data_IF_279728930474
#
_entry.id   IF_279728930474
#
_cell.length_a   1.000
_cell.length_b   1.000
_cell.length_c   1.000
_cell.angle_alpha   90.00
_cell.angle_beta   90.00
_cell.angle_gamma   90.00
#
_symmetry.space_group_name_H-M   'P 1'
#
loop_
_entity.id
_entity.type
_entity.pdbx_description
1 polymer ?
#
# COMPACT_ATOMS: atom_id res chain seq x y z
N UNK A 1 -4.78 32.29 -29.57
CA UNK A 1 -4.04 31.70 -28.80
C UNK A 1 -5.69 31.14 -28.07
N UNK A 2 -5.57 29.48 -28.13
CA UNK A 2 -7.00 29.37 -27.64
C UNK A 2 -6.34 28.77 -25.87
N UNK A 3 -6.93 29.48 -24.92
CA UNK A 3 -6.60 29.23 -23.58
C UNK A 3 -6.73 27.79 -23.41
N UNK A 4 -5.61 27.21 -22.52
CA UNK A 4 -5.51 26.25 -22.28
C UNK A 4 -6.37 25.69 -20.84
N UNK A 5 -7.54 25.51 -21.02
CA UNK A 5 -8.50 25.39 -19.88
C UNK A 5 -7.40 24.02 -19.31
N UNK A 6 -7.08 24.38 -17.81
CA UNK A 6 -6.15 23.51 -17.33
C UNK A 6 -7.13 22.98 -15.89
N UNK A 7 -7.96 22.85 -16.01
CA UNK A 7 -9.08 22.19 -15.10
C UNK A 7 -9.42 20.69 -16.06
N UNK A 8 -9.09 20.54 -17.11
CA UNK A 8 -9.13 19.16 -18.25
C UNK A 8 -7.96 18.61 -18.53
N UNK A 9 -7.84 17.91 -18.60
CA UNK A 9 -7.25 16.36 -19.86
C UNK A 9 -7.68 16.08 -20.68
N UNK A 10 -7.37 16.00 -21.88
CA UNK A 10 -7.69 15.42 -23.56
C UNK A 10 -7.12 14.20 -23.17
N UNK A 11 -7.75 12.94 -23.01
CA UNK A 11 -7.11 11.37 -23.83
C UNK A 11 -8.18 11.17 -24.99
N UNK A 12 -7.23 11.08 -26.13
CA UNK A 12 -7.89 11.29 -27.58
C UNK A 12 -8.81 11.78 -27.89
N UNK A 13 -10.17 11.79 -27.85
CA UNK A 13 -11.45 12.23 -28.43
C UNK A 13 -12.29 13.07 -27.35
N UNK A 14 -11.55 12.30 -26.10
CA UNK A 14 -12.22 12.77 -24.38
C UNK A 14 -11.81 14.16 -23.53
N UNK A 15 -12.49 14.78 -23.05
CA UNK A 15 -11.97 15.75 -22.78
C UNK A 15 -12.63 15.45 -20.91
N UNK A 16 -11.76 15.15 -20.10
CA UNK A 16 -11.66 14.40 -18.81
C UNK A 16 -11.47 15.58 -18.06
N UNK A 17 -12.34 15.97 -16.89
CA UNK A 17 -11.86 16.96 -15.82
C UNK A 17 -10.85 16.62 -15.15
N UNK A 18 -9.41 17.35 -14.60
CA UNK A 18 -8.62 17.14 -13.92
C UNK A 18 -9.06 15.76 -12.17
N UNK A 19 -10.39 17.01 -11.98
CA UNK A 19 -11.23 16.21 -10.92
C UNK A 19 -12.01 15.38 -10.80
N UNK A 20 -12.32 13.87 -10.96
CA UNK A 20 -13.47 13.46 -12.17
C UNK A 20 -14.36 12.75 -10.83
N UNK A 21 -15.11 13.46 -10.17
CA UNK A 21 -16.31 13.31 -9.56
C UNK A 21 -16.84 11.54 -9.60
N UNK A 22 -16.76 11.26 -10.91
CA UNK A 22 -17.49 10.44 -11.48
C UNK A 22 -16.41 9.49 -12.44
N UNK A 23 -16.81 8.10 -12.45
CA UNK A 23 -16.29 7.11 -13.48
C UNK A 23 -17.10 7.04 -14.70
N UNK A 24 -16.81 7.81 -16.36
CA UNK A 24 -17.53 7.13 -17.11
C UNK A 24 -17.88 5.73 -17.44
N UNK A 25 -18.80 5.92 -18.11
CA UNK A 25 -19.39 4.17 -18.49
C UNK A 25 -18.76 3.60 -19.54
N UNK A 26 -17.66 4.73 -20.33
CA UNK A 26 -16.93 3.95 -20.94
C UNK A 26 -15.60 3.37 -20.59
N UNK A 27 -15.09 3.74 -19.35
CA UNK A 27 -14.13 3.20 -18.41
C UNK A 27 -15.00 2.20 -17.40
N UNK A 28 -15.92 2.07 -17.51
CA UNK A 28 -16.63 0.97 -16.49
C UNK A 28 -16.61 -0.21 -17.38
N UNK A 29 -17.20 0.06 -18.38
CA UNK A 29 -16.97 -1.26 -19.77
C UNK A 29 -16.00 -1.96 -20.05
N UNK A 30 -14.67 -0.76 -20.11
CA UNK A 30 -13.51 -1.00 -20.74
C UNK A 30 -12.57 -1.93 -19.51
N UNK A 31 -12.75 -1.35 -18.23
CA UNK A 31 -12.37 -2.50 -16.89
C UNK A 31 -12.74 -3.76 -16.40
N UNK A 32 -14.39 -4.34 -16.91
CA UNK A 32 -14.77 -5.25 -17.10
C UNK A 32 -14.86 -6.06 -18.13
N UNK A 33 -14.06 -5.57 -19.37
CA UNK A 33 -14.06 -6.50 -19.96
C UNK A 33 -12.25 -7.01 -20.02
N UNK A 34 -11.05 -5.35 -19.74
CA UNK A 34 -10.07 -5.77 -19.84
C UNK A 34 -9.54 -5.90 -18.91
N UNK A 35 -10.12 -5.63 -17.27
CA UNK A 35 -9.17 -6.06 -16.02
C UNK A 35 -10.42 -7.42 -16.14
N UNK A 36 -11.59 -7.66 -16.06
CA UNK A 36 -12.26 -8.61 -16.16
C UNK A 36 -13.18 -8.39 -14.82
N UNK A 37 -12.97 -7.43 -14.40
CA UNK A 37 -13.59 -7.01 -13.09
C UNK A 37 -15.29 -7.34 -12.96
N UNK A 38 -15.86 -7.95 -12.72
CA UNK A 38 -17.47 -7.94 -12.73
C UNK A 38 -17.93 -7.59 -10.87
N UNK A 39 -18.93 -7.17 -10.48
CA UNK A 39 -19.05 -6.77 -9.03
C UNK A 39 -19.28 -8.33 -8.52
N UNK A 40 -19.54 -9.14 -8.88
CA UNK A 40 -19.22 -10.27 -8.00
C UNK A 40 -17.99 -10.70 -8.01
N UNK A 41 -16.94 -10.69 -8.97
CA UNK A 41 -15.07 -10.73 -8.28
C UNK A 41 -14.58 -9.90 -7.53
N UNK A 42 -15.43 -8.86 -7.91
CA UNK A 42 -15.20 -7.69 -6.88
C UNK A 42 -15.20 -7.65 -5.37
N UNK A 43 -16.44 -8.32 -5.25
CA UNK A 43 -17.15 -8.70 -3.62
C UNK A 43 -16.11 -10.16 -3.30
N UNK A 44 -15.92 -11.31 -4.20
CA UNK A 44 -14.76 -12.31 -3.50
C UNK A 44 -13.66 -11.86 -3.64
N UNK A 45 -13.10 -10.92 -4.03
CA UNK A 45 -11.60 -10.47 -3.81
C UNK A 45 -11.65 -9.05 -2.42
N UNK A 46 -12.90 -8.91 -2.33
CA UNK A 46 -12.39 -8.19 -1.19
C UNK A 46 -12.74 -9.60 0.13
N UNK A 47 -13.53 -9.91 -0.30
CA UNK A 47 -13.84 -11.29 0.83
C UNK A 47 -12.49 -11.89 1.35
N UNK A 48 -11.68 -12.09 0.26
CA UNK A 48 -10.28 -12.81 0.42
C UNK A 48 -9.27 -12.07 1.03
N UNK A 49 -9.64 -10.40 0.76
CA UNK A 49 -8.53 -9.47 1.40
C UNK A 49 -8.72 -9.47 2.63
N UNK A 50 -9.72 -9.42 3.16
CA UNK A 50 -10.71 -9.57 4.73
C UNK A 50 -9.83 -10.64 5.08
N UNK A 51 -10.32 -11.71 4.69
CA UNK A 51 -9.40 -12.77 5.32
C UNK A 51 -7.97 -12.99 5.58
N UNK A 52 -7.57 -12.29 4.53
CA UNK A 52 -5.83 -12.55 4.51
C UNK A 52 -5.16 -11.13 5.65
N UNK A 53 -6.34 -10.55 5.78
CA UNK A 53 -5.51 -9.33 6.63
C UNK A 53 -5.89 -9.66 8.27
N UNK A 54 -7.09 -10.93 8.66
CA UNK A 54 -7.71 -11.55 9.53
C UNK A 54 -6.17 -12.32 10.24
N UNK A 55 -5.70 -13.10 9.30
CA UNK A 55 -5.12 -14.31 9.68
C UNK A 55 -4.00 -14.68 9.56
N UNK A 56 -3.19 -13.22 9.35
CA UNK A 56 -1.76 -13.57 8.78
C UNK A 56 -1.72 -14.43 7.32
N UNK A 57 -0.57 -14.27 6.69
CA UNK A 57 -0.44 -15.04 5.45
C UNK A 57 0.03 -16.06 5.93
N UNK A 58 -0.92 -16.88 5.26
CA UNK A 58 -1.32 -18.60 5.14
C UNK A 58 -0.81 -18.81 3.47
N UNK A 59 0.01 -19.60 3.17
CA UNK A 59 0.52 -19.63 1.96
C UNK A 59 -0.14 -20.99 1.16
N UNK A 60 -0.80 -21.56 1.96
CA UNK A 60 -2.17 -22.86 1.64
C UNK A 60 -3.44 -22.14 1.03
N UNK A 61 -3.96 -21.45 2.08
CA UNK A 61 -4.51 -20.59 1.55
C UNK A 61 -4.57 -19.27 0.39
N UNK A 62 -3.88 -18.62 0.26
CA UNK A 62 -3.63 -16.92 -0.26
C UNK A 62 -2.30 -17.99 -1.36
N UNK A 63 -2.07 -18.09 -2.31
CA UNK A 63 -1.18 -18.15 -3.20
C UNK A 63 -0.55 -16.85 -2.87
N UNK A 64 0.99 -17.18 -3.72
CA UNK A 64 1.91 -15.93 -3.49
C UNK A 64 1.42 -14.79 -4.09
N UNK A 65 0.80 -15.33 -5.47
CA UNK A 65 0.60 -14.30 -6.52
C UNK A 65 -0.26 -13.28 -6.01
N UNK A 66 -1.82 -13.61 -5.21
CA UNK A 66 -2.95 -13.10 -4.90
C UNK A 66 -1.71 -11.98 -3.52
N UNK A 67 -0.55 -12.43 -3.07
CA UNK A 67 -0.31 -11.53 -1.84
C UNK A 67 0.35 -10.33 -2.76
N UNK A 68 1.22 -10.91 -3.76
CA UNK A 68 1.69 -9.59 -4.70
C UNK A 68 0.88 -8.44 -5.15
N UNK A 69 -0.40 -8.97 -5.38
CA UNK A 69 -1.78 -8.05 -5.87
C UNK A 69 -2.33 -7.63 -4.56
N UNK A 70 -2.67 -7.83 -3.48
CA UNK A 70 -2.61 -6.78 -2.17
C UNK A 70 -1.44 -6.06 -2.19
N UNK A 71 -0.18 -6.39 -2.14
CA UNK A 71 0.96 -5.43 -1.69
C UNK A 71 0.93 -4.16 -3.31
N UNK A 72 0.17 -4.64 -4.31
CA UNK A 72 0.70 -3.41 -4.80
C UNK A 72 -0.70 -2.52 -5.02
N UNK A 73 -1.70 -3.43 -5.06
CA UNK A 73 -2.93 -2.58 -4.48
C UNK A 73 -2.38 -1.58 -3.19
N UNK A 74 -1.88 -2.09 -2.13
CA UNK A 74 -1.81 -1.34 -1.02
C UNK A 74 -1.12 -0.08 -1.38
N UNK A 75 0.07 -0.51 -1.69
CA UNK A 75 1.24 0.83 -2.77
C UNK A 75 0.28 1.91 -3.18
N UNK A 76 -0.68 1.32 -4.57
CA UNK A 76 -1.57 1.95 -5.35
C UNK A 76 -2.63 3.12 -4.13
N UNK A 77 -3.15 2.52 -3.48
CA UNK A 77 -4.19 3.11 -2.42
C UNK A 77 -3.79 4.25 -1.40
N UNK A 78 -2.51 3.49 -0.98
CA UNK A 78 -1.36 4.52 -0.17
C UNK A 78 -1.08 5.89 -0.81
N UNK A 79 -0.68 5.79 -2.13
CA UNK A 79 -0.40 7.03 -2.95
C UNK A 79 -1.57 7.90 -3.10
N UNK A 80 -2.87 7.12 -3.05
CA UNK A 80 -4.14 8.46 -3.44
C UNK A 80 -4.31 9.14 -2.35
N UNK A 81 -3.31 9.45 -0.90
CA UNK A 81 -3.20 10.82 0.27
C UNK A 81 -2.20 11.23 -0.11
N UNK A 82 -2.84 12.86 -0.49
CA UNK A 82 -1.56 13.64 -0.79
C UNK A 82 -0.54 14.24 -0.07
N UNK A 83 -0.22 13.79 1.53
CA UNK A 83 0.20 13.68 2.51
C UNK A 83 1.54 12.78 2.42
N UNK A 84 0.84 11.70 1.88
CA UNK A 84 1.43 11.00 1.65
C UNK A 84 2.62 10.77 0.61
N UNK A 85 2.24 11.41 -0.16
CA UNK A 85 2.66 11.89 -1.58
C UNK A 85 4.01 12.70 -1.31
N UNK A 86 3.36 14.41 -0.08
CA UNK A 86 4.45 15.38 -0.05
C UNK A 86 5.58 14.80 1.42
N UNK A 87 4.97 13.71 1.93
CA UNK A 87 5.88 13.89 2.98
C UNK A 87 6.70 12.86 3.08
N UNK A 88 5.99 11.93 2.39
CA UNK A 88 6.49 10.10 1.93
C UNK A 88 5.76 9.11 3.46
N UNK A 89 6.49 7.84 3.52
CA UNK A 89 5.74 6.75 4.11
C UNK A 89 6.74 6.33 4.85
N UNK A 90 6.63 5.95 6.14
CA UNK A 90 6.97 5.50 7.26
C UNK A 90 5.96 3.70 7.36
N UNK A 91 6.75 2.54 7.55
CA UNK A 91 5.69 1.62 7.05
C UNK A 91 6.63 0.51 8.59
N UNK A 92 5.57 0.14 9.38
CA UNK A 92 5.56 -0.98 10.26
C UNK A 92 5.48 -2.17 10.21
N UNK A 93 6.33 -3.13 10.22
CA UNK A 93 6.18 -4.57 9.46
C UNK A 93 6.25 -5.47 10.63
N UNK A 94 5.24 -6.19 10.97
CA UNK A 94 5.49 -6.69 12.30
C UNK A 94 5.27 -8.32 11.40
N UNK A 95 6.76 -9.05 11.58
CA UNK A 95 6.85 -10.23 11.52
C UNK A 95 6.73 -11.54 12.09
N UNK A 96 5.63 -11.53 13.47
CA UNK A 96 5.62 -12.15 14.18
C UNK A 96 5.24 -13.40 13.69
N UNK A 97 4.51 -13.76 12.93
CA UNK A 97 4.02 -14.79 11.94
C UNK A 97 4.94 -15.08 10.85
N UNK A 98 6.09 -14.61 10.71
CA UNK A 98 7.21 -15.42 9.29
C UNK A 98 7.92 -16.68 10.03
N UNK A 99 7.62 -17.59 9.76
CA UNK A 99 7.73 -18.97 9.58
C UNK A 99 9.04 -19.17 8.65
N UNK A 100 10.07 -20.05 8.91
CA UNK A 100 10.97 -20.54 7.56
C UNK A 100 10.18 -21.13 6.45
N UNK A 101 9.47 -21.78 6.89
CA UNK A 101 8.09 -22.29 5.48
C UNK A 101 7.98 -21.23 4.52
N UNK A 102 7.94 -19.79 5.23
CA UNK A 102 7.81 -18.45 3.96
C UNK A 102 9.85 -17.99 3.55
N UNK A 103 10.36 -19.03 3.55
CA UNK A 103 11.73 -18.62 2.82
C UNK A 103 11.82 -19.36 1.70
N UNK A 104 10.95 -20.13 1.09
CA UNK A 104 10.98 -20.56 -0.14
C UNK A 104 9.92 -19.90 -1.13
N UNK A 105 10.08 -18.35 -0.38
CA UNK A 105 9.14 -17.61 -1.48
C UNK A 105 9.75 -16.32 -1.67
N UNK A 106 11.32 -16.42 -0.84
CA UNK A 106 12.43 -15.53 -1.33
C UNK A 106 13.24 -15.78 -2.31
N UNK A 107 12.47 -15.61 -3.55
CA UNK A 107 13.02 -16.52 -4.61
C UNK A 107 13.71 -15.54 -5.20
N UNK A 108 14.93 -15.60 -6.26
CA UNK A 108 15.19 -14.50 -6.36
C UNK A 108 14.46 -13.50 -7.63
N UNK A 109 13.74 -14.62 -7.89
CA UNK A 109 12.73 -13.46 -9.30
C UNK A 109 11.44 -12.58 -8.39
N UNK A 110 11.09 -12.98 -7.16
CA UNK A 110 10.10 -12.70 -6.06
C UNK A 110 10.95 -11.17 -5.55
N UNK A 111 11.99 -11.89 -5.12
CA UNK A 111 12.97 -10.84 -4.70
C UNK A 111 12.95 -9.68 -5.59
N UNK A 112 13.53 -9.64 -6.40
CA UNK A 112 13.70 -8.62 -7.79
C UNK A 112 12.36 -7.93 -8.05
N UNK A 113 11.24 -8.51 -8.58
CA UNK A 113 9.92 -8.33 -8.28
C UNK A 113 9.49 -6.68 -7.27
N UNK A 114 9.76 -7.24 -5.69
CA UNK A 114 9.72 -6.14 -4.82
C UNK A 114 10.54 -5.07 -5.11
N UNK A 115 11.80 -5.31 -4.88
CA UNK A 115 12.86 -4.18 -5.04
C UNK A 115 12.57 -2.99 -6.34
N UNK A 116 12.83 -3.58 -7.72
CA UNK A 116 12.27 -3.21 -8.67
C UNK A 116 10.55 -2.11 -8.32
N UNK A 117 10.06 -3.19 -7.87
CA UNK A 117 8.84 -2.55 -7.92
C UNK A 117 8.76 -1.37 -6.62
N UNK A 118 9.45 -1.11 -5.66
CA UNK A 118 9.59 0.11 -4.36
C UNK A 118 10.52 0.80 -4.46
N UNK A 119 11.44 0.07 -5.79
CA UNK A 119 12.53 1.52 -6.26
C UNK A 119 12.17 2.23 -7.35
N UNK A 120 11.75 1.17 -8.71
CA UNK A 120 11.72 1.96 -10.25
C UNK A 120 10.20 2.50 -10.70
N UNK A 121 9.21 1.52 -9.69
CA UNK A 121 7.81 1.63 -10.41
C UNK A 121 7.23 2.75 -9.68
N UNK A 122 7.04 2.27 -8.17
CA UNK A 122 6.33 3.01 -7.18
C UNK A 122 6.83 4.67 -7.20
N UNK A 123 5.73 5.39 -7.29
CA UNK A 123 6.02 6.71 -7.19
C UNK A 123 6.04 7.66 -5.69
N UNK A 124 6.58 6.11 -5.04
CA UNK A 124 6.45 6.59 -3.11
C UNK A 124 7.94 6.78 -2.95
N UNK A 125 7.57 7.91 -1.83
CA UNK A 125 8.94 8.89 -1.39
C UNK A 125 9.01 7.54 0.09
N UNK A 126 9.44 6.04 0.14
CA UNK A 126 9.26 5.44 1.12
C UNK A 126 11.20 6.02 2.25
N UNK A 127 10.12 6.53 3.45
CA UNK A 127 11.18 6.86 4.77
C UNK A 127 11.78 6.19 5.85
N UNK A 128 10.91 5.62 6.02
CA UNK A 128 11.66 4.19 7.31
C UNK A 128 10.68 3.01 6.78
N UNK A 129 11.38 2.04 7.05
CA UNK A 129 10.97 0.76 7.56
C UNK A 129 10.71 0.06 9.03
N UNK A 130 10.08 -0.27 9.66
CA UNK A 130 10.44 -0.55 11.16
C UNK A 130 10.12 -1.83 10.46
N UNK A 131 11.32 -2.74 11.55
CA UNK A 131 10.88 -4.37 11.65
C UNK A 131 10.87 -4.34 13.06
N UNK A 132 9.44 -5.59 13.44
CA UNK A 132 9.13 -5.49 15.03
C UNK A 132 8.98 -7.21 14.68
N UNK A 133 9.52 -8.10 16.20
CA UNK A 133 9.04 -9.38 16.25
C UNK A 133 10.14 -10.21 15.17
N UNK A 134 11.19 -9.76 15.09
CA UNK A 134 11.61 -10.78 14.41
C UNK A 134 12.24 -12.25 14.73
N UNK A 135 12.42 -13.24 14.26
CA UNK A 135 12.99 -14.25 14.88
C UNK A 135 14.18 -14.86 13.77
N UNK A 136 14.99 -15.56 14.55
CA UNK A 136 16.47 -15.95 14.65
C UNK A 136 16.41 -15.93 12.50
N UNK A 137 15.36 -17.06 12.33
CA UNK A 137 14.95 -17.49 11.12
C UNK A 137 14.49 -15.68 10.15
N UNK A 138 13.67 -14.96 10.49
CA UNK A 138 14.31 -13.85 9.99
C UNK A 138 15.57 -12.82 9.85
N UNK A 139 15.99 -13.09 10.82
CA UNK A 139 17.48 -12.14 10.31
C UNK A 139 18.49 -13.42 9.44
N UNK A 140 18.62 -14.38 9.83
CA UNK A 140 19.07 -15.52 8.38
C UNK A 140 18.51 -15.06 7.11
N UNK A 141 17.44 -14.97 7.01
CA UNK A 141 16.82 -14.48 5.60
C UNK A 141 17.34 -13.07 5.40
N UNK A 142 17.20 -11.65 6.04
CA UNK A 142 17.54 -10.54 5.47
C UNK A 142 18.79 -10.87 5.38
N UNK A 143 19.86 -11.40 6.20
CA UNK A 143 21.41 -11.37 5.63
C UNK A 143 21.73 -12.05 4.26
N UNK A 144 20.98 -12.65 3.61
CA UNK A 144 20.86 -13.13 2.22
C UNK A 144 19.82 -12.29 1.22
N UNK A 145 19.02 -11.77 1.86
CA UNK A 145 17.65 -10.56 0.92
C UNK A 145 18.68 -9.26 0.90
N UNK A 146 19.41 -8.61 1.95
CA UNK A 146 20.17 -7.10 1.80
C UNK A 146 21.28 -7.54 0.95
N UNK A 147 21.93 -8.18 0.28
CA UNK A 147 22.95 -8.34 -0.57
C UNK A 147 22.16 -7.93 -1.73
N UNK A 148 20.54 -8.24 -1.88
CA UNK A 148 20.34 -7.51 -3.11
C UNK A 148 19.16 -5.80 -2.70
N UNK A 149 20.01 -5.78 -1.67
CA UNK A 149 18.99 -4.17 -1.65
C UNK A 149 20.28 -3.26 -1.74
N UNK A 150 20.08 -2.03 -1.86
CA UNK A 150 20.47 -0.66 -2.36
C UNK A 150 20.97 -0.25 -0.85
N UNK A 151 22.16 0.69 -0.52
CA UNK A 151 22.56 1.04 0.60
C UNK A 151 21.65 1.93 0.80
N UNK A 152 21.13 2.85 0.34
CA UNK A 152 19.68 3.74 0.59
C UNK A 152 18.87 3.40 1.31
N UNK A 153 18.15 2.09 0.82
CA UNK A 153 17.16 1.45 1.26
C UNK A 153 17.58 0.65 2.86
N UNK A 154 18.95 -0.22 2.91
CA UNK A 154 19.24 -0.78 4.39
C UNK A 154 19.06 0.44 5.12
N UNK A 155 19.76 1.54 5.02
CA UNK A 155 20.05 2.81 6.07
C UNK A 155 18.43 3.09 6.32
N UNK A 156 17.07 3.21 5.55
CA UNK A 156 16.24 3.22 6.18
C UNK A 156 15.30 2.03 7.11
N UNK A 157 16.35 0.92 6.89
CA UNK A 157 15.40 -0.05 7.23
C UNK A 157 15.90 -0.54 8.80
N UNK A 158 14.93 -0.15 10.04
CA UNK A 158 14.83 -0.35 11.60
C UNK A 158 14.38 -1.57 11.73
N UNK A 159 15.74 -1.90 12.54
CA UNK A 159 15.32 -3.44 13.41
C UNK A 159 14.96 -3.23 14.73
N UNK A 160 13.84 -3.60 15.57
CA UNK A 160 13.80 -3.36 16.87
C UNK A 160 13.37 -4.72 17.61
N UNK A 161 13.66 -4.47 18.99
CA UNK A 161 13.70 -5.04 19.99
C UNK A 161 12.42 -5.87 20.39
N UNK A 162 11.59 -4.71 20.48
CA UNK A 162 9.92 -4.72 20.43
C UNK A 162 9.64 -4.08 20.31
N UNK A 163 7.91 -4.13 20.39
CA UNK A 163 6.94 -3.08 19.85
C UNK A 163 7.28 -1.57 20.64
N UNK A 164 7.73 -1.60 21.46
CA UNK A 164 8.17 -0.57 22.46
C UNK A 164 9.00 0.82 22.06
N UNK A 165 9.75 0.18 21.60
CA UNK A 165 10.47 1.22 20.73
C UNK A 165 10.37 1.80 19.62
N UNK A 166 9.31 1.31 18.83
CA UNK A 166 8.57 2.11 18.12
C UNK A 166 8.44 3.75 18.56
N UNK A 167 7.80 3.45 19.92
CA UNK A 167 7.47 5.36 20.22
C UNK A 167 8.63 6.23 20.14
N UNK A 168 10.00 5.84 19.70
CA UNK A 168 11.18 6.47 19.76
C UNK A 168 11.01 7.09 18.13
N UNK A 169 10.06 6.26 17.43
CA UNK A 169 9.93 6.71 16.31
C UNK A 169 8.81 7.28 15.43
N UNK A 170 7.84 7.20 16.17
CA UNK A 170 5.99 7.46 16.03
C UNK A 170 5.44 7.97 17.07
N UNK A 171 4.65 9.04 17.42
CA UNK A 171 3.75 9.53 18.13
C UNK A 171 2.85 8.39 19.03
N UNK A 172 3.08 8.34 20.17
CA UNK A 172 1.68 7.77 20.92
C UNK A 172 0.28 7.34 20.22
N UNK A 173 0.07 8.48 20.15
CA UNK A 173 -1.24 8.89 19.77
C UNK A 173 -1.73 8.05 18.66
N UNK A 174 -0.92 7.76 17.50
CA UNK A 174 -0.84 7.33 16.16
C UNK A 174 -0.74 5.90 16.10
N UNK A 175 0.01 5.31 17.38
CA UNK A 175 0.36 3.88 17.20
C UNK A 175 -0.58 3.01 18.02
N UNK A 176 -1.37 1.90 17.20
CA UNK A 176 -1.89 1.09 18.20
C UNK A 176 -1.95 0.72 19.06
N UNK A 177 -2.49 0.51 20.14
CA UNK A 177 -2.62 -0.01 21.26
C UNK A 177 -1.74 -1.90 21.52
N UNK A 178 -1.86 -2.66 20.40
CA UNK A 178 -1.02 -3.36 20.48
C UNK A 178 0.41 -3.23 20.36
N UNK A 179 1.00 -1.73 19.66
CA UNK A 179 2.31 -1.61 19.57
C UNK A 179 2.67 -0.51 20.72
N UNK A 180 1.83 -0.87 21.72
CA UNK A 180 2.21 0.56 23.26
C UNK A 180 1.58 1.98 22.40
N UNK A 181 0.83 2.33 21.58
CA UNK A 181 0.16 3.43 21.65
C UNK A 181 -1.49 3.52 21.79
N UNK A 182 -1.94 4.76 21.82
CA UNK A 182 -3.07 5.06 22.42
C UNK A 182 -4.35 4.58 21.46
N UNK A 183 -3.72 4.39 19.88
CA UNK A 183 -4.94 4.35 19.00
C UNK A 183 -5.49 3.04 19.25
N UNK A 184 -6.96 3.59 19.42
CA UNK A 184 -8.09 2.26 19.44
C UNK A 184 -8.47 2.40 18.16
N UNK A 185 -9.13 0.66 17.98
CA UNK A 185 -9.90 -0.09 17.23
C UNK A 185 -9.37 0.30 15.89
N UNK A 186 -7.80 0.29 15.62
CA UNK A 186 -7.21 0.24 14.27
C UNK A 186 -7.07 -1.27 13.70
N UNK A 187 -8.23 -1.14 12.79
CA UNK A 187 -7.94 -2.33 11.78
C UNK A 187 -7.46 -2.14 10.09
N UNK A 188 -6.83 -2.77 9.88
CA UNK A 188 -6.87 -2.09 8.21
C UNK A 188 -7.76 -2.61 7.34
N UNK A 189 -8.62 -2.94 8.27
CA UNK A 189 -9.71 -3.25 7.10
C UNK A 189 -10.60 -2.35 6.93
N UNK A 190 -10.85 -1.39 7.90
CA UNK A 190 -11.30 -0.28 8.05
C UNK A 190 -10.56 0.56 7.23
N UNK A 191 -9.92 1.14 7.04
CA UNK A 191 -8.50 1.78 6.69
C UNK A 191 -8.99 1.39 4.94
N UNK A 192 -9.12 -0.02 5.12
CA UNK A 192 -8.98 -0.41 3.27
C UNK A 192 -10.77 -0.01 3.06
N UNK A 193 -11.49 -0.77 3.16
CA UNK A 193 -12.86 -0.44 3.08
C UNK A 193 -13.22 1.56 2.52
N UNK A 194 -12.53 2.14 3.40
CA UNK A 194 -12.72 3.63 3.56
C UNK A 194 -11.80 3.76 2.03
N UNK A 195 -10.61 3.45 1.79
CA UNK A 195 -9.84 4.01 0.53
C UNK A 195 -10.13 3.04 -1.01
N UNK A 196 -11.54 2.29 -0.67
CA UNK A 196 -11.76 1.85 -1.77
C UNK A 196 -13.43 2.27 -1.78
N UNK A 197 -14.28 3.46 -0.65
CA UNK A 197 -15.27 4.00 -1.21
C UNK A 197 -15.51 4.91 -2.58
N UNK A 198 -16.25 4.63 -3.61
CA UNK A 198 -16.61 5.29 -4.42
C UNK A 198 -15.78 6.98 -4.52
N UNK A 199 -16.24 7.12 -3.26
CA UNK A 199 -15.93 9.18 -3.35
C UNK A 199 -13.90 9.04 -3.44
N UNK A 200 -13.61 8.19 -2.20
CA UNK A 200 -12.05 7.72 -2.26
C UNK A 200 -11.72 7.42 -3.00
N UNK A 201 -11.91 6.91 -4.46
CA UNK A 201 -11.82 6.21 -5.78
C UNK A 201 -11.87 7.27 -7.19
N UNK A 202 -12.98 8.20 -6.88
CA UNK A 202 -13.37 9.08 -7.75
C UNK A 202 -12.29 10.58 -7.64
N UNK A 203 -12.00 10.66 -5.96
CA UNK A 203 -10.98 11.36 -6.08
C UNK A 203 -9.17 11.23 -6.65
N UNK A 204 -8.83 11.10 -7.77
CA UNK A 204 -7.98 11.05 -8.31
C UNK A 204 -7.32 12.39 -8.31
N UNK A 205 -6.88 13.18 -7.68
CA UNK A 205 -6.90 14.48 -6.86
C UNK A 205 -6.70 15.39 -6.16
N UNK A 206 -5.32 14.94 -5.31
CA UNK A 206 -4.75 14.91 -4.01
C UNK A 206 -5.32 16.88 -3.96
N UNK A 207 -5.79 17.25 -2.81
CA UNK A 207 -5.84 18.66 -2.26
C UNK A 207 -7.11 18.86 -2.64
N UNK A 208 -8.23 19.69 -1.56
CA UNK A 208 -8.67 20.70 -1.34
C UNK A 208 -7.99 21.08 0.04
N UNK A 209 -6.84 21.87 -0.17
CA UNK A 209 -6.24 22.56 0.80
C UNK A 209 -6.05 24.24 0.39
N UNK A 210 -6.78 24.91 -0.05
CA UNK A 210 -7.12 26.36 0.38
C UNK A 210 -8.16 26.78 0.62
N UNK A 211 -8.03 27.58 1.74
CA UNK A 211 -9.56 28.60 2.14
C UNK A 211 -10.05 29.17 1.21
N UNK A 212 -11.92 28.23 1.00
CA UNK A 212 -12.38 29.12 0.31
C UNK A 212 -12.39 30.53 0.48
N UNK A 213 -11.84 31.50 -0.32
CA UNK A 213 -11.65 32.88 -0.37
C UNK A 213 -13.19 33.27 -0.66
N UNK A 214 -13.78 33.21 0.00
CA UNK A 214 -14.96 34.22 -0.28
C UNK A 214 -15.99 34.13 -1.38
#
# INVERSE_FOLDING_TARGET
>A
MSERNTATARIGKEILPFELGYLPEYYQKKAEVELNESPERKEQSLRQIKEFLKNNWNPKKFPIDQVKKAFVFYLLQSLREPMSQVNGIKAIIDVKSTHISHLKYCTPSNLHLIYHGIQEVCPSRYKEVHIINDSLAFKAAWFIVKQFVSEKIKKRIHFHDGPETLLNFFPKAILPKHFGGDLKNFQMWDWLKRSTTPEKLATIGGIQNWPSQN
#
